data_IF_383471422288
#
_entry.id   IF_383471422288
#
_cell.length_a   1.000
_cell.length_b   1.000
_cell.length_c   1.000
_cell.angle_alpha   90.00
_cell.angle_beta   90.00
_cell.angle_gamma   90.00
#
_symmetry.space_group_name_H-M   'P 1'
#
loop_
_entity.id
_entity.type
_entity.pdbx_description
1 polymer ?
#
# COMPACT_ATOMS: atom_id res chain seq x y z
N UNK A 1 -20.78 -16.68 8.24
CA UNK A 1 -20.57 -15.56 8.25
C UNK A 1 -20.21 -14.38 7.03
N UNK A 2 -20.94 -13.69 6.50
CA UNK A 2 -20.48 -13.22 5.57
C UNK A 2 -19.53 -11.83 6.15
N UNK A 3 -18.23 -11.80 5.98
CA UNK A 3 -17.41 -10.57 6.60
C UNK A 3 -17.51 -9.42 5.49
N UNK A 4 -18.78 -9.40 5.22
CA UNK A 4 -19.18 -8.08 4.28
C UNK A 4 -19.70 -6.85 4.92
N UNK A 5 -20.14 -6.98 6.26
CA UNK A 5 -20.28 -5.41 7.23
C UNK A 5 -18.67 -5.25 7.83
N UNK A 6 -18.17 -6.04 8.22
CA UNK A 6 -17.09 -5.38 9.10
C UNK A 6 -16.06 -4.27 8.87
N UNK A 7 -16.10 -3.84 7.86
CA UNK A 7 -15.37 -2.34 7.17
C UNK A 7 -15.86 -1.44 7.09
N UNK A 8 -17.34 -1.67 6.39
CA UNK A 8 -17.97 -0.34 6.27
C UNK A 8 -17.77 0.45 5.10
N UNK A 9 -16.57 -0.40 4.15
CA UNK A 9 -16.73 0.13 2.63
C UNK A 9 -16.71 -1.11 1.86
N UNK A 10 -17.14 -0.76 0.45
CA UNK A 10 -17.15 -1.63 -0.98
C UNK A 10 -15.88 -3.03 -0.38
N UNK A 11 -16.06 -3.67 -0.88
CA UNK A 11 -15.46 -5.20 -0.66
C UNK A 11 -14.60 -5.08 -1.94
N UNK A 12 -14.93 -4.32 -3.10
CA UNK A 12 -14.28 -4.65 -4.15
C UNK A 12 -13.31 -2.95 -4.12
N UNK A 13 -13.49 -2.05 -3.59
CA UNK A 13 -12.23 -1.37 -3.02
C UNK A 13 -11.04 -1.62 -1.88
N UNK A 14 -11.40 -2.59 -1.11
CA UNK A 14 -10.65 -3.05 0.34
C UNK A 14 -9.51 -3.98 -1.18
N UNK A 15 -10.59 -4.56 -1.92
CA UNK A 15 -9.70 -5.98 -2.61
C UNK A 15 -8.61 -5.46 -3.20
N UNK A 16 -9.04 -4.23 -3.95
CA UNK A 16 -8.40 -3.56 -5.31
C UNK A 16 -6.95 -2.85 -4.32
N UNK A 17 -7.40 -2.15 -3.62
CA UNK A 17 -6.32 -1.20 -2.44
C UNK A 17 -5.26 -2.83 -2.26
N UNK A 18 -5.49 -3.60 -1.42
CA UNK A 18 -4.52 -4.73 -0.97
C UNK A 18 -4.07 -5.85 -1.77
N UNK A 19 -4.69 -5.52 -2.96
CA UNK A 19 -4.11 -6.46 -4.22
C UNK A 19 -2.89 -5.55 -4.68
N UNK A 20 -3.23 -4.30 -4.97
CA UNK A 20 -2.32 -3.75 -5.31
C UNK A 20 -0.98 -2.66 -5.01
N UNK A 21 -0.88 -3.11 -3.39
CA UNK A 21 0.17 -3.54 -2.33
C UNK A 21 0.84 -3.92 -2.42
N UNK A 22 0.13 -5.16 -2.39
CA UNK A 22 0.34 -6.92 -1.94
C UNK A 22 1.17 -6.98 -3.68
N UNK A 23 0.91 -6.72 -4.74
CA UNK A 23 1.20 -6.63 -6.39
C UNK A 23 2.90 -5.74 -6.10
N UNK A 24 3.02 -4.91 -5.50
CA UNK A 24 3.96 -3.72 -5.32
C UNK A 24 5.24 -4.37 -4.32
N UNK A 25 4.19 -4.70 -3.23
CA UNK A 25 5.48 -5.79 -1.98
C UNK A 25 6.30 -6.91 -3.01
N UNK A 26 5.52 -7.73 -3.59
CA UNK A 26 5.84 -8.61 -4.33
C UNK A 26 6.75 -8.33 -5.48
N UNK A 27 6.26 -7.42 -5.87
CA UNK A 27 7.27 -6.55 -7.05
C UNK A 27 8.40 -6.24 -6.33
N UNK A 28 8.38 -5.84 -5.43
CA UNK A 28 9.87 -5.12 -4.66
C UNK A 28 10.33 -5.98 -4.08
N UNK A 29 10.15 -7.37 -3.49
CA UNK A 29 11.09 -8.26 -3.26
C UNK A 29 11.53 -9.32 -4.42
N UNK A 30 11.15 -9.38 -5.51
CA UNK A 30 11.28 -10.03 -6.64
C UNK A 30 12.28 -8.83 -7.37
N UNK A 31 12.29 -7.72 -7.57
CA UNK A 31 13.03 -6.79 -7.62
C UNK A 31 14.00 -6.42 -6.38
N UNK A 32 14.22 -7.13 -5.43
CA UNK A 32 15.51 -7.62 -4.42
C UNK A 32 16.53 -8.71 -4.92
N UNK A 33 15.37 -10.06 -5.13
CA UNK A 33 16.03 -11.02 -5.39
C UNK A 33 16.74 -11.31 -6.51
N UNK A 34 16.30 -10.49 -7.47
CA UNK A 34 16.26 -11.30 -9.33
C UNK A 34 17.55 -10.14 -10.18
N UNK A 35 16.83 -9.11 -10.21
CA UNK A 35 18.48 -8.52 -10.54
C UNK A 35 19.58 -8.42 -9.77
N UNK A 36 20.95 -7.54 -10.14
CA UNK A 36 21.91 -7.49 -9.68
C UNK A 36 22.86 -6.10 -9.83
N UNK A 37 22.30 -5.49 -10.59
CA UNK A 37 23.01 -4.35 -11.35
C UNK A 37 22.70 -3.03 -11.59
N UNK A 38 20.56 -3.10 -11.75
CA UNK A 38 20.26 -1.37 -12.04
C UNK A 38 19.13 -1.71 -11.51
N UNK A 39 18.74 -2.03 -9.91
CA UNK A 39 17.12 -2.01 -9.88
C UNK A 39 16.69 -0.45 -8.93
N UNK A 40 18.26 0.55 -8.76
CA UNK A 40 17.10 1.91 -8.08
C UNK A 40 16.42 2.29 -8.95
N UNK A 41 16.25 2.48 -9.94
CA UNK A 41 15.51 3.42 -11.23
C UNK A 41 14.17 2.71 -11.11
N UNK A 42 13.77 1.57 -11.17
CA UNK A 42 12.69 0.53 -10.75
C UNK A 42 11.75 0.60 -9.85
N UNK A 43 12.70 0.55 -8.92
CA UNK A 43 12.17 0.96 -6.73
C UNK A 43 12.09 1.82 -6.67
N UNK A 44 12.84 3.12 -7.40
CA UNK A 44 12.46 4.85 -7.32
C UNK A 44 10.51 4.80 -7.76
N UNK A 45 10.66 3.96 -9.04
CA UNK A 45 9.36 4.45 -9.56
C UNK A 45 7.74 3.51 -8.84
N UNK A 46 8.21 2.74 -8.47
CA UNK A 46 7.30 1.56 -7.18
C UNK A 46 7.21 2.31 -6.61
N UNK A 47 8.41 3.19 -5.34
CA UNK A 47 8.38 4.06 -4.34
C UNK A 47 7.34 5.75 -4.17
N UNK A 48 7.39 5.66 -5.85
CA UNK A 48 6.39 7.10 -6.27
C UNK A 48 4.96 6.47 -6.07
N UNK A 49 4.85 4.90 -6.53
CA UNK A 49 3.66 4.66 -7.25
C UNK A 49 2.80 4.26 -5.78
N UNK A 50 3.94 3.67 -4.56
CA UNK A 50 3.74 3.32 -3.06
C UNK A 50 3.01 4.87 -2.57
N UNK A 51 3.71 5.83 -2.83
CA UNK A 51 3.09 7.43 -2.14
C UNK A 51 1.66 7.74 -2.91
N UNK A 52 1.80 7.68 -4.42
CA UNK A 52 0.52 8.04 -4.52
C UNK A 52 -0.78 6.95 -4.32
N UNK A 53 -0.32 5.81 -3.83
CA UNK A 53 -1.20 4.60 -3.26
C UNK A 53 -1.60 5.59 -1.90
N UNK A 54 -0.92 5.31 -1.10
CA UNK A 54 -0.92 6.07 0.43
C UNK A 54 -2.03 7.52 0.17
N UNK A 55 -1.80 8.56 -0.83
CA UNK A 55 -2.84 9.21 -0.80
C UNK A 55 -4.11 9.25 -1.12
N UNK A 56 -4.10 8.08 -2.63
CA UNK A 56 -5.72 7.65 -2.37
C UNK A 56 -6.01 7.13 -1.95
N UNK A 57 -5.55 6.23 -0.63
CA UNK A 57 -5.97 5.37 0.78
C UNK A 57 -5.99 6.28 1.30
N UNK A 58 -5.54 7.54 2.12
CA UNK A 58 -5.78 8.13 2.91
C UNK A 58 -7.30 9.24 2.58
N UNK A 59 -7.14 9.50 1.29
CA UNK A 59 -8.47 10.16 0.69
C UNK A 59 -9.28 9.54 0.86
N UNK A 60 -9.95 8.31 0.00
CA UNK A 60 -9.86 7.26 0.60
C UNK A 60 -11.53 7.09 2.02
N UNK A 61 -9.79 7.00 3.13
CA UNK A 61 -10.61 6.65 4.36
C UNK A 61 -11.26 8.19 4.59
N UNK A 62 -10.68 9.89 4.36
CA UNK A 62 -10.95 10.57 5.12
C UNK A 62 -12.37 10.92 4.00
N UNK A 63 -12.67 10.61 2.78
CA UNK A 63 -14.10 10.57 2.50
C UNK A 63 -15.12 9.43 2.91
N UNK A 64 -14.57 8.32 2.54
CA UNK A 64 -15.44 7.34 3.70
C UNK A 64 -15.57 7.18 4.83
N UNK A 65 -15.26 8.40 5.86
CA UNK A 65 -14.61 8.10 7.53
C UNK A 65 -16.00 7.77 8.26
N UNK A 66 -17.24 8.96 7.28
CA UNK A 66 -18.96 8.69 7.97
C UNK A 66 -18.90 7.07 7.80
N UNK A 67 -18.66 6.27 7.02
CA UNK A 67 -19.37 4.87 6.41
C UNK A 67 -18.54 3.88 6.85
N UNK A 68 -17.18 4.27 7.31
CA UNK A 68 -15.88 3.25 7.91
C UNK A 68 -16.23 2.81 9.13
N UNK A 69 -16.15 1.81 9.66
CA UNK A 69 -16.17 1.28 10.83
C UNK A 69 -14.87 1.34 11.36
N UNK A 70 -14.49 1.39 12.89
CA UNK A 70 -13.57 1.56 13.76
C UNK A 70 -12.35 0.20 12.75
N UNK A 71 -12.68 -0.64 12.47
CA UNK A 71 -11.89 -2.12 11.83
C UNK A 71 -11.37 -1.33 10.19
N UNK A 72 -12.24 -0.86 9.48
CA UNK A 72 -11.65 -0.23 8.34
C UNK A 72 -11.10 0.80 8.68
N UNK A 73 -10.89 1.69 9.79
CA UNK A 73 -9.69 3.19 9.66
C UNK A 73 -8.69 1.92 10.21
N UNK A 74 -8.33 0.91 11.06
CA UNK A 74 -7.24 0.44 11.73
C UNK A 74 -6.91 -0.05 10.49
N UNK A 75 -7.29 -0.82 9.74
CA UNK A 75 -6.72 -1.99 8.77
C UNK A 75 -6.12 -0.95 7.74
N UNK A 76 -6.76 0.32 7.21
CA UNK A 76 -6.20 1.52 6.52
C UNK A 76 -4.74 2.14 7.16
N UNK A 77 -4.84 2.28 8.37
CA UNK A 77 -3.71 2.87 9.05
C UNK A 77 -2.57 1.92 9.08
N UNK A 78 -2.97 0.66 9.25
CA UNK A 78 -1.62 -0.63 9.28
C UNK A 78 -1.15 -0.52 7.45
N UNK A 79 -1.93 -1.14 6.65
CA UNK A 79 -1.54 -0.60 5.08
C UNK A 79 -0.41 0.89 4.89
N UNK A 80 -1.21 1.63 5.26
CA UNK A 80 -0.76 2.98 5.12
C UNK A 80 0.79 2.95 6.05
N UNK A 81 0.95 2.41 6.86
CA UNK A 81 2.18 2.49 7.90
C UNK A 81 2.93 1.25 7.07
N UNK A 82 2.41 0.65 6.33
CA UNK A 82 3.75 -0.92 6.12
C UNK A 82 3.86 -0.72 4.55
N UNK A 83 2.99 0.20 4.03
CA UNK A 83 3.50 0.77 2.81
C UNK A 83 4.72 2.22 2.80
N UNK A 84 4.16 2.78 3.59
CA UNK A 84 5.10 4.26 4.22
C UNK A 84 6.27 4.00 4.45
N UNK A 85 6.47 2.50 5.41
CA UNK A 85 7.60 1.55 6.11
C UNK A 85 8.71 1.13 4.50
N UNK A 86 7.96 0.56 3.84
CA UNK A 86 8.42 0.12 2.35
C UNK A 86 8.96 1.27 1.97
N UNK A 87 8.28 2.03 1.57
CA UNK A 87 9.09 3.56 0.83
C UNK A 87 10.24 4.11 0.95
N UNK A 88 10.19 4.46 2.73
CA UNK A 88 11.32 4.82 3.30
C UNK A 88 12.44 4.03 3.40
N UNK A 89 12.52 2.58 3.50
CA UNK A 89 13.18 1.69 3.29
C UNK A 89 13.86 1.15 1.43
N UNK A 90 12.89 1.91 0.87
CA UNK A 90 13.54 1.62 -0.76
C UNK A 90 14.14 3.38 -0.70
N UNK A 91 13.70 4.56 -0.02
CA UNK A 91 14.59 5.90 -0.66
C UNK A 91 16.28 5.35 0.39
N UNK A 92 16.12 4.60 1.77
CA UNK A 92 17.55 4.83 1.98
C UNK A 92 18.13 3.57 1.31
N UNK A 93 17.77 2.75 1.01
CA UNK A 93 18.69 2.21 -0.03
C UNK A 93 18.69 2.53 -1.12
N UNK A 94 17.94 3.59 -2.23
CA UNK A 94 18.46 4.30 -3.42
C UNK A 94 19.76 4.93 -3.07
N UNK A 95 19.79 5.69 -1.35
CA UNK A 95 20.71 6.72 -1.30
C UNK A 95 21.66 6.04 -0.89
N UNK A 96 22.01 5.13 -0.47
CA UNK A 96 22.98 4.20 -0.13
C UNK A 96 23.91 4.01 -0.68
#
# INVERSE_FOLDING_TARGET
MPFQDFFGMPKDILTFLSLSALAFAIYSFCCYFFLERNWKPFLFGISIANFFYCCLTLSLVYFCFAELTGLGVTYFMVEVLVVMGLVIVEWKLIKS
#
